data_IF_963133500774
#
_entry.id   IF_963133500774
#
_cell.length_a   1.000
_cell.length_b   1.000
_cell.length_c   1.000
_cell.angle_alpha   90.00
_cell.angle_beta   90.00
_cell.angle_gamma   90.00
#
_symmetry.space_group_name_H-M   'P 1'
#
loop_
_entity.id
_entity.type
_entity.pdbx_description
1 polymer ?
#
# COMPACT_ATOMS: atom_id res chain seq x y z
N UNK A 1 5.44 -15.73 -6.94
CA UNK A 1 5.58 -14.06 -6.05
C UNK A 1 4.18 -13.70 -5.80
N UNK A 2 4.50 -13.21 -4.82
CA UNK A 2 3.64 -12.22 -4.40
C UNK A 2 3.62 -10.80 -3.61
N UNK A 3 2.82 -9.69 -3.73
CA UNK A 3 3.28 -8.52 -4.22
C UNK A 3 1.49 -7.59 -3.93
N UNK A 4 2.08 -7.29 -2.09
CA UNK A 4 0.70 -6.35 -1.47
C UNK A 4 1.29 -4.81 -1.73
N UNK A 5 -0.04 -4.41 -1.38
CA UNK A 5 0.48 -2.61 -0.89
C UNK A 5 -0.94 -2.29 -0.54
N UNK A 6 -0.50 -1.30 0.31
CA UNK A 6 -1.40 -0.04 0.45
C UNK A 6 -1.30 0.99 -0.21
N UNK A 7 -2.12 1.97 -0.20
CA UNK A 7 -1.81 3.14 -0.62
C UNK A 7 -2.72 4.25 0.69
N UNK A 8 -2.46 5.21 0.89
CA UNK A 8 -2.53 6.25 2.20
C UNK A 8 -2.62 7.34 1.75
N UNK A 9 -3.72 7.91 1.68
CA UNK A 9 -4.15 9.18 0.83
C UNK A 9 -3.77 10.26 2.02
N UNK A 10 -3.40 11.19 2.14
CA UNK A 10 -3.25 12.38 3.25
C UNK A 10 -3.53 13.70 2.43
N UNK A 11 -3.91 14.38 3.14
CA UNK A 11 -5.00 15.37 3.25
C UNK A 11 -3.32 16.64 2.91
N UNK A 12 -2.17 16.60 3.48
CA UNK A 12 -1.15 17.35 3.28
C UNK A 12 0.37 16.80 3.78
N UNK A 13 1.33 16.45 2.47
CA UNK A 13 2.67 15.95 3.20
C UNK A 13 3.40 17.16 4.19
N UNK A 14 3.23 18.51 4.09
CA UNK A 14 3.93 19.61 4.03
C UNK A 14 3.18 19.68 6.15
N UNK A 15 2.36 19.06 6.49
CA UNK A 15 2.07 19.78 7.85
C UNK A 15 2.47 18.19 9.16
N UNK A 16 3.19 18.96 9.85
CA UNK A 16 3.88 18.45 11.14
C UNK A 16 3.10 17.02 11.58
N UNK A 17 1.71 17.07 11.44
CA UNK A 17 1.50 15.61 11.40
C UNK A 17 0.01 15.84 10.59
N UNK A 18 0.70 15.50 9.02
CA UNK A 18 -0.15 14.72 8.22
C UNK A 18 -2.09 13.86 8.64
N UNK A 19 -2.99 14.04 8.34
CA UNK A 19 -4.27 13.14 8.29
C UNK A 19 -4.37 12.29 7.31
N UNK A 20 -4.83 11.03 7.63
CA UNK A 20 -4.88 10.60 6.59
C UNK A 20 -6.65 10.90 6.11
N UNK A 21 -6.81 10.74 5.14
CA UNK A 21 -8.14 11.22 4.21
C UNK A 21 -8.73 10.07 3.58
N UNK A 22 -8.31 8.88 3.51
CA UNK A 22 -8.56 7.49 2.91
C UNK A 22 -7.59 6.32 3.05
N UNK A 23 -7.76 5.14 2.98
CA UNK A 23 -6.78 3.77 3.07
C UNK A 23 -7.39 2.84 1.59
N UNK A 24 -6.35 2.21 1.13
CA UNK A 24 -6.54 1.62 -0.06
C UNK A 24 -5.98 0.61 -0.07
N UNK A 25 -6.69 -0.87 0.00
CA UNK A 25 -5.30 -1.99 0.56
C UNK A 25 -5.97 -2.57 -0.79
N UNK A 26 -4.66 -3.58 -1.55
CA UNK A 26 -4.69 -4.41 -2.44
C UNK A 26 -5.34 -5.38 -2.00
N UNK A 27 -6.20 -6.21 -2.19
CA UNK A 27 -7.30 -7.28 -2.36
C UNK A 27 -6.95 -8.44 -3.41
N UNK A 28 -7.08 -7.84 -4.75
CA UNK A 28 -6.81 -9.04 -6.00
C UNK A 28 -5.66 -7.92 -7.30
N UNK A 29 -5.09 -8.96 -7.72
CA UNK A 29 -4.74 -8.73 -9.16
C UNK A 29 -5.30 -7.33 -9.95
N UNK A 30 -6.46 -6.96 -9.76
CA UNK A 30 -7.30 -5.66 -10.41
C UNK A 30 -7.75 -4.92 -9.25
N UNK A 31 -7.78 -4.77 -8.12
CA UNK A 31 -8.64 -4.14 -7.27
C UNK A 31 -8.29 -3.91 -5.88
N UNK A 32 -8.64 -2.60 -5.14
CA UNK A 32 -8.42 -2.24 -4.39
C UNK A 32 -9.16 -1.91 -3.37
N UNK A 33 -9.81 -2.32 -2.45
CA UNK A 33 -10.50 -2.09 -1.44
C UNK A 33 -10.37 -0.17 -0.69
N UNK A 34 -11.74 0.18 -0.70
CA UNK A 34 -11.34 1.27 -0.73
C UNK A 34 -12.22 2.56 0.61
N UNK A 35 -10.91 2.01 1.49
CA UNK A 35 -11.70 2.56 2.54
C UNK A 35 -12.02 4.34 2.55
N UNK A 36 -13.27 4.96 3.34
CA UNK A 36 -13.31 6.51 2.89
C UNK A 36 -13.96 6.72 4.07
N UNK A 37 -14.63 6.28 5.43
CA UNK A 37 -14.90 6.40 6.40
C UNK A 37 -14.59 5.81 7.47
N UNK A 38 -14.66 6.08 8.96
CA UNK A 38 -14.47 5.06 10.33
C UNK A 38 -12.78 4.77 10.04
N UNK A 39 -11.95 5.80 9.44
CA UNK A 39 -10.91 5.36 9.53
C UNK A 39 -9.90 5.19 10.72
N UNK A 40 -10.39 6.16 11.27
CA UNK A 40 -9.88 6.04 13.35
C UNK A 40 -9.77 4.65 13.89
N UNK A 41 -10.05 3.68 13.86
CA UNK A 41 -9.99 2.27 14.00
C UNK A 41 -8.76 0.99 13.50
N UNK A 42 -8.72 1.76 12.27
CA UNK A 42 -7.76 1.11 11.53
C UNK A 42 -6.05 2.23 11.51
N UNK A 43 -6.21 3.20 12.47
CA UNK A 43 -4.87 3.92 12.26
C UNK A 43 -4.17 3.96 14.11
N UNK A 44 -2.87 3.99 13.67
CA UNK A 44 -2.41 4.29 15.30
C UNK A 44 -1.43 5.68 15.29
N UNK A 45 -2.19 6.57 15.56
CA UNK A 45 -1.61 8.08 15.39
C UNK A 45 -1.96 7.66 13.32
N UNK A 46 -0.61 8.10 13.29
CA UNK A 46 -0.40 8.53 11.51
C UNK A 46 -0.25 7.28 11.02
N UNK A 47 0.02 5.94 11.34
CA UNK A 47 0.36 4.84 11.06
C UNK A 47 -0.67 4.18 10.77
N UNK A 48 -0.99 3.42 9.51
CA UNK A 48 -1.88 2.67 9.26
C UNK A 48 -1.81 1.28 9.98
N UNK A 49 -2.88 -0.05 10.38
CA UNK A 49 -2.59 -1.30 10.83
C UNK A 49 -3.76 -1.83 9.83
N UNK A 50 -2.65 -2.84 9.50
CA UNK A 50 -2.62 -3.52 8.04
C UNK A 50 -2.54 -5.14 8.55
N UNK A 51 -3.77 -6.20 8.40
CA UNK A 51 -3.23 -7.41 8.21
C UNK A 51 -3.46 -8.09 6.82
N UNK A 52 -2.31 -9.13 6.45
CA UNK A 52 -2.14 -10.12 5.64
C UNK A 52 -3.02 -11.14 5.67
N UNK A 53 -4.11 -11.70 5.14
CA UNK A 53 -4.68 -12.38 5.56
C UNK A 53 -5.30 -13.57 4.17
N UNK A 54 -6.12 -14.65 4.77
CA UNK A 54 -6.58 -15.54 3.27
C UNK A 54 -8.15 -15.70 3.83
N UNK A 55 -9.29 -16.10 3.14
CA UNK A 55 -10.54 -16.02 3.49
C UNK A 55 -10.81 -17.44 2.91
N UNK A 56 -10.72 -16.68 1.32
CA UNK A 56 -10.84 -18.06 0.09
C UNK A 56 -9.96 -17.31 -0.88
N UNK A 57 -9.33 -18.29 -2.07
CA UNK A 57 -8.29 -17.77 -2.65
C UNK A 57 -7.23 -17.44 -2.21
N UNK A 58 -6.08 -16.61 -3.02
CA UNK A 58 -5.05 -16.10 -1.92
C UNK A 58 -4.81 -15.15 -1.51
N UNK A 59 -3.65 -14.58 -0.84
CA UNK A 59 -3.34 -14.05 0.69
C UNK A 59 -3.35 -12.50 -0.35
N UNK A 60 -4.44 -11.98 0.75
CA UNK A 60 -4.57 -10.58 0.70
C UNK A 60 -4.31 -9.00 1.79
N UNK A 61 -4.27 -7.82 1.25
CA UNK A 61 -4.08 -7.19 2.49
C UNK A 61 -5.24 -6.65 2.80
N UNK A 62 -5.46 -6.28 4.14
CA UNK A 62 -6.43 -5.07 4.55
C UNK A 62 -6.50 -4.48 5.36
N UNK A 63 -7.38 -3.02 6.04
CA UNK A 63 -7.10 -2.66 7.23
C UNK A 63 -7.88 -4.02 8.43
N UNK A 64 -6.78 -3.71 9.95
CA UNK A 64 -7.04 -4.24 10.59
C UNK A 64 -7.42 -3.45 12.16
N UNK A 65 -8.25 -3.59 13.28
CA UNK A 65 -8.04 -2.83 14.08
C UNK A 65 -6.78 -3.58 15.50
N UNK A 66 -6.39 -4.52 15.06
CA UNK A 66 -5.28 -5.08 16.21
C UNK A 66 -3.83 -4.11 15.87
N UNK A 67 -2.84 -4.09 16.36
CA UNK A 67 -1.66 -3.48 16.13
C UNK A 67 -0.92 -4.49 15.41
N UNK A 68 -0.43 -3.98 14.56
CA UNK A 68 0.83 -4.70 13.94
C UNK A 68 2.43 -4.54 13.94
N UNK A 69 2.85 -4.99 13.84
CA UNK A 69 4.67 -4.27 13.95
C UNK A 69 5.17 -3.75 12.25
N UNK A 70 6.05 -3.34 12.83
CA UNK A 70 6.97 -2.40 11.84
C UNK A 70 8.01 -3.50 11.08
N UNK A 71 8.60 -2.25 9.94
CA UNK A 71 9.40 -3.27 9.07
C UNK A 71 10.36 -1.74 8.30
N UNK A 72 11.60 -2.15 8.16
CA UNK A 72 12.61 -1.51 7.55
C UNK A 72 12.04 -0.88 6.46
N UNK A 73 11.85 0.25 6.43
CA UNK A 73 11.11 1.49 5.26
C UNK A 73 12.12 1.44 4.03
N UNK A 74 12.36 0.98 3.16
CA UNK A 74 13.48 1.51 2.28
C UNK A 74 12.01 1.85 0.49
N UNK A 75 12.67 3.67 0.38
CA UNK A 75 12.16 4.38 -0.59
C UNK A 75 12.66 3.93 -1.78
N UNK A 76 11.80 4.14 -2.98
CA UNK A 76 11.83 3.69 -4.01
C UNK A 76 13.29 4.48 -4.88
N UNK A 77 13.17 5.72 -4.47
CA UNK A 77 14.50 6.57 -5.20
C UNK A 77 15.74 6.23 -4.19
N UNK A 78 15.86 5.53 -2.88
CA UNK A 78 16.81 5.00 -2.29
C UNK A 78 17.63 3.43 -2.52
N UNK A 79 16.85 2.79 -3.45
CA UNK A 79 17.28 1.34 -4.40
C UNK A 79 18.60 2.08 -5.01
N UNK A 80 19.57 1.04 -4.91
CA UNK A 80 20.54 0.92 -6.13
C UNK A 80 19.98 0.41 -7.05
N UNK A 81 20.78 1.52 -8.04
CA UNK A 81 20.26 0.82 -9.76
C UNK A 81 19.57 -0.25 -9.97
N UNK A 82 20.92 -1.65 -9.58
CA UNK A 82 20.31 -2.92 -10.18
C UNK A 82 19.31 -3.61 -9.35
N UNK A 83 18.59 -3.08 -8.08
CA UNK A 83 17.45 -3.22 -7.66
C UNK A 83 16.21 -3.02 -8.50
N UNK A 84 16.46 -1.52 -8.62
CA UNK A 84 15.32 -0.84 -9.68
C UNK A 84 15.21 -1.50 -10.82
N UNK A 85 16.26 -1.96 -11.38
CA UNK A 85 16.12 -2.86 -12.72
C UNK A 85 15.47 -3.64 -12.46
N UNK A 86 15.97 -4.97 -11.41
CA UNK A 86 15.06 -6.14 -11.02
C UNK A 86 13.75 -5.90 -10.62
N UNK A 87 13.69 -4.57 -10.15
CA UNK A 87 12.10 -4.83 -9.58
C UNK A 87 11.17 -4.32 -11.14
N UNK A 88 11.90 -3.84 -11.66
CA UNK A 88 10.91 -3.19 -13.35
C UNK A 88 10.92 -4.74 -13.89
N UNK A 89 11.64 -5.37 -13.64
CA UNK A 89 11.64 -6.98 -14.57
C UNK A 89 10.69 -7.40 -14.35
N UNK A 90 10.40 -8.72 -15.39
CA UNK A 90 9.13 -9.88 -14.98
C UNK A 90 9.17 -10.73 -14.21
N UNK A 91 10.58 -11.48 -14.12
CA UNK A 91 10.50 -12.20 -13.04
C UNK A 91 10.33 -12.11 -11.27
N UNK A 92 9.99 -11.39 -11.08
CA UNK A 92 9.73 -11.44 -9.47
C UNK A 92 8.48 -10.92 -9.27
N UNK A 93 7.37 -10.86 -10.46
CA UNK A 93 6.03 -10.65 -10.12
C UNK A 93 5.52 -9.48 -10.32
N UNK A 94 4.07 -8.96 -9.87
CA UNK A 94 3.48 -7.80 -9.98
C UNK A 94 3.99 -6.45 -8.88
N UNK A 95 5.56 -6.34 -9.32
CA UNK A 95 5.51 -4.94 -8.28
C UNK A 95 4.96 -3.67 -8.65
N UNK A 96 4.19 -3.39 -7.71
CA UNK A 96 2.77 -2.54 -7.60
C UNK A 96 3.96 -0.82 -7.82
N UNK A 97 4.91 -1.09 -7.20
CA UNK A 97 5.90 0.56 -7.04
C UNK A 97 6.65 0.83 -8.02
N UNK A 98 6.65 0.01 -8.89
CA UNK A 98 7.57 0.28 -10.14
C UNK A 98 7.67 1.04 -11.26
N UNK A 99 8.38 0.90 -11.66
CA UNK A 99 7.81 2.53 -12.90
C UNK A 99 6.72 2.45 -14.03
N UNK A 100 6.51 1.24 -14.05
CA UNK A 100 5.33 1.01 -15.13
C UNK A 100 4.23 1.23 -14.67
N UNK A 101 4.20 0.57 -13.16
CA UNK A 101 2.54 0.14 -12.46
C UNK A 101 2.40 1.54 -11.51
N UNK A 102 3.26 2.05 -10.72
CA UNK A 102 2.91 3.20 -9.88
C UNK A 102 2.04 3.83 -9.86
N UNK A 103 2.15 5.16 -11.34
CA UNK A 103 1.00 5.57 -11.82
C UNK A 103 -0.68 5.10 -12.03
N UNK A 104 -0.17 3.84 -12.54
CA UNK A 104 -1.76 3.00 -12.78
C UNK A 104 -2.44 2.74 -11.83
N UNK A 105 -1.45 2.28 -10.41
CA UNK A 105 -1.97 1.64 -9.24
C UNK A 105 -2.06 2.98 -8.45
N UNK A 106 -1.95 3.75 -8.36
CA UNK A 106 -2.42 5.13 -7.93
C UNK A 106 -4.00 5.63 -8.73
N UNK A 107 -3.68 5.50 -9.68
CA UNK A 107 -5.21 5.34 -9.94
C UNK A 107 -6.33 5.07 -10.14
N UNK A 108 -6.29 3.56 -10.26
CA UNK A 108 -7.02 2.31 -9.10
C UNK A 108 -7.44 2.45 -8.20
N UNK A 109 -6.23 2.68 -7.12
CA UNK A 109 -6.84 3.59 -5.83
C UNK A 109 -7.18 4.82 -5.23
N UNK A 110 -7.39 5.74 -6.26
CA UNK A 110 -7.76 6.88 -6.47
C UNK A 110 -9.50 6.61 -6.20
N UNK A 111 -9.70 7.63 -4.69
CA UNK A 111 -11.30 7.30 -4.23
C UNK A 111 -12.32 8.27 -4.56
N UNK A 112 -11.70 8.86 -5.58
CA UNK A 112 -12.95 10.32 -5.29
C UNK A 112 -13.41 10.57 -6.58
#
# INVERSE_FOLDING_TARGET
HDWQNAVVWINNPALASPKPVTMETFTSEESYDKLTTGLEKFFNGTSPKLTSTRILGPVFLRPATDPGVFQDLVMWDRLPAPAQTALNGPDIGRVSFNDDRFQKKLKEAWPF
#
